data_IF_848945681749
#
_entry.id   IF_848945681749
#
_cell.length_a   1.000
_cell.length_b   1.000
_cell.length_c   1.000
_cell.angle_alpha   90.00
_cell.angle_beta   90.00
_cell.angle_gamma   90.00
#
_symmetry.space_group_name_H-M   'P 1'
#
loop_
_entity.id
_entity.type
_entity.pdbx_description
1 polymer ?
#
# COMPACT_ATOMS: atom_id res chain seq x y z
N UNK A 1 23.84 -11.05 -5.27
CA UNK A 1 23.28 -10.64 -6.99
C UNK A 1 22.97 -9.53 -6.45
N UNK A 2 23.61 -8.81 -7.65
CA UNK A 2 23.28 -7.00 -8.68
C UNK A 2 21.99 -7.24 -9.15
N UNK A 3 20.56 -7.15 -9.04
CA UNK A 3 19.99 -7.39 -9.93
C UNK A 3 19.34 -5.90 -10.35
N UNK A 4 20.29 -4.90 -10.78
CA UNK A 4 19.96 -3.38 -11.12
C UNK A 4 18.46 -3.16 -11.33
N UNK A 5 17.86 -4.17 -12.66
CA UNK A 5 16.71 -3.76 -13.63
C UNK A 5 15.56 -4.55 -12.60
N UNK A 6 15.65 -5.40 -11.53
CA UNK A 6 14.71 -5.92 -10.93
C UNK A 6 14.23 -5.23 -9.59
N UNK A 7 15.46 -4.61 -9.01
CA UNK A 7 15.50 -3.47 -8.08
C UNK A 7 14.39 -2.13 -8.68
N UNK A 8 14.77 -1.64 -10.07
CA UNK A 8 13.96 -0.42 -10.48
C UNK A 8 13.05 -0.62 -10.97
N UNK A 9 12.41 -2.23 -11.38
CA UNK A 9 11.10 -2.35 -11.19
C UNK A 9 10.02 -2.95 -10.65
N UNK A 10 11.09 -3.40 -9.48
CA UNK A 10 10.06 -3.57 -7.89
C UNK A 10 9.65 -2.14 -7.60
N UNK A 11 10.64 -1.05 -7.13
CA UNK A 11 10.64 0.19 -6.93
C UNK A 11 9.65 1.10 -7.56
N UNK A 12 9.36 0.96 -9.05
CA UNK A 12 8.41 1.39 -9.57
C UNK A 12 7.00 0.69 -9.82
N UNK A 13 6.65 -0.49 -9.13
CA UNK A 13 5.63 -1.39 -9.01
C UNK A 13 5.29 -0.94 -7.63
N UNK A 14 6.00 -0.63 -7.07
CA UNK A 14 5.89 -0.36 -5.71
C UNK A 14 4.89 1.34 -5.32
N UNK A 15 5.52 2.06 -5.83
CA UNK A 15 5.58 3.49 -6.43
C UNK A 15 3.64 2.99 -6.92
N UNK A 16 3.58 2.63 -8.03
CA UNK A 16 2.25 1.95 -9.15
C UNK A 16 1.45 1.97 -7.81
N UNK A 17 1.56 1.08 -6.75
CA UNK A 17 0.33 -0.01 -6.15
C UNK A 17 0.34 1.03 -5.23
N UNK A 18 1.22 2.07 -4.83
CA UNK A 18 0.51 2.62 -3.36
C UNK A 18 -0.27 4.31 -4.16
N UNK A 19 -0.48 4.31 -5.52
CA UNK A 19 -1.43 5.30 -5.95
C UNK A 19 -2.92 4.76 -6.51
N UNK A 20 -2.87 3.34 -6.73
CA UNK A 20 -3.89 2.79 -7.24
C UNK A 20 -4.58 1.69 -6.18
N UNK A 21 -3.76 0.81 -5.17
CA UNK A 21 -4.28 0.57 -3.81
C UNK A 21 -4.71 1.13 -2.85
N UNK A 22 -6.10 0.11 -2.04
CA UNK A 22 -6.13 0.94 -0.89
C UNK A 22 -5.19 0.55 -0.15
N UNK A 23 -5.21 1.65 1.38
CA UNK A 23 -4.28 0.92 2.14
C UNK A 23 -4.30 -0.09 3.31
N UNK A 24 -5.46 -0.82 3.19
CA UNK A 24 -5.20 -2.53 3.79
C UNK A 24 -4.97 -3.11 3.03
N UNK A 25 -5.47 -3.16 1.94
CA UNK A 25 -5.04 -4.01 0.46
C UNK A 25 -3.11 -3.97 0.80
N UNK A 26 -2.74 -2.93 0.70
CA UNK A 26 -1.65 -2.89 0.29
C UNK A 26 -1.01 -3.36 1.57
N UNK A 27 -1.31 -2.78 2.76
CA UNK A 27 -0.79 -3.85 3.94
C UNK A 27 -0.85 -4.95 3.81
N UNK A 28 -1.90 -5.41 3.88
CA UNK A 28 -1.69 -7.20 3.61
C UNK A 28 -0.90 -7.94 2.90
N UNK A 29 -0.65 -7.04 1.43
CA UNK A 29 0.09 -7.60 0.59
C UNK A 29 1.50 -7.47 0.88
N UNK A 30 1.57 -6.78 1.15
CA UNK A 30 3.56 -7.05 1.91
C UNK A 30 3.12 -8.14 2.54
N UNK A 31 2.91 -8.47 3.83
CA UNK A 31 2.59 -9.33 4.44
C UNK A 31 3.01 -11.13 3.59
N UNK A 32 1.93 -10.98 3.00
CA UNK A 32 1.66 -11.83 1.63
C UNK A 32 2.81 -12.23 0.82
N UNK A 33 3.79 -11.04 0.50
CA UNK A 33 4.69 -11.47 -0.27
C UNK A 33 5.33 -11.50 0.30
N UNK A 34 5.70 -11.66 2.03
CA UNK A 34 7.14 -12.02 2.59
C UNK A 34 7.06 -13.48 2.55
N UNK A 35 5.55 -13.80 2.86
CA UNK A 35 5.32 -15.31 2.79
C UNK A 35 5.26 -16.14 1.55
N UNK A 36 5.24 -15.48 0.72
CA UNK A 36 5.42 -15.89 -1.16
C UNK A 36 7.03 -16.04 -1.64
N UNK A 37 7.67 -15.00 -1.07
CA UNK A 37 9.16 -15.44 -1.11
C UNK A 37 9.75 -15.96 -0.27
N UNK A 38 9.49 -16.56 1.16
CA UNK A 38 9.95 -17.54 1.71
C UNK A 38 9.52 -19.05 1.43
N UNK A 39 7.97 -18.96 0.44
CA UNK A 39 7.48 -20.53 0.03
C UNK A 39 8.38 -20.34 -1.17
N UNK A 40 9.02 -19.65 -1.69
CA UNK A 40 9.75 -20.24 -3.79
C UNK A 40 11.24 -20.38 -2.86
N UNK A 41 11.64 -19.72 -1.99
CA UNK A 41 12.96 -19.80 -1.54
C UNK A 41 13.08 -21.34 -0.90
N UNK A 42 12.16 -21.86 0.13
CA UNK A 42 12.26 -23.03 0.32
C UNK A 42 12.21 -24.31 -0.85
N UNK A 43 11.55 -23.70 -1.84
CA UNK A 43 11.63 -24.93 -3.19
C UNK A 43 9.80 -25.46 -2.93
N UNK A 44 9.08 -24.95 -2.32
CA UNK A 44 7.55 -25.41 -2.25
C UNK A 44 6.57 -24.88 -3.22
N UNK A 45 6.79 -24.53 -4.43
CA UNK A 45 6.50 -23.76 -5.67
C UNK A 45 5.28 -24.68 -6.01
N UNK A 46 5.14 -26.01 -5.69
CA UNK A 46 3.63 -27.30 -6.24
C UNK A 46 2.61 -26.90 -4.87
N UNK A 47 3.18 -26.05 -3.29
CA UNK A 47 1.89 -25.97 -2.71
C UNK A 47 0.75 -25.18 -3.04
N UNK A 48 -0.69 -25.53 -2.19
CA UNK A 48 -2.03 -24.62 -3.01
C UNK A 48 -1.58 -23.56 -1.83
N UNK A 49 -1.03 -23.18 -0.80
CA UNK A 49 -0.59 -21.91 -0.08
C UNK A 49 0.25 -20.85 -1.62
N UNK A 50 1.14 -21.62 -2.16
CA UNK A 50 1.39 -20.39 -3.14
C UNK A 50 -0.06 -20.18 -4.44
N UNK A 51 0.02 -20.69 -4.35
CA UNK A 51 -1.64 -21.18 -5.73
C UNK A 51 -2.33 -20.15 -5.23
N UNK A 52 -3.01 -20.43 -3.89
CA UNK A 52 -3.74 -19.12 -3.39
C UNK A 52 -2.98 -17.67 -3.01
N UNK A 53 -1.69 -17.20 -3.28
CA UNK A 53 -1.41 -16.31 -2.61
C UNK A 53 -1.20 -15.90 -4.14
N UNK A 54 -0.74 -16.21 -5.40
CA UNK A 54 -1.02 -16.44 -6.39
C UNK A 54 -2.18 -15.04 -7.36
N UNK A 55 -3.43 -16.01 -6.60
CA UNK A 55 -5.12 -16.01 -7.34
C UNK A 55 -5.17 -14.46 -6.05
N UNK A 56 -4.70 -14.73 -5.24
CA UNK A 56 -4.85 -13.29 -4.20
C UNK A 56 -3.86 -11.81 -5.16
N UNK A 57 -2.64 -11.83 -5.49
CA UNK A 57 -1.87 -11.32 -6.34
C UNK A 57 -2.44 -10.58 -7.64
N UNK A 58 -3.46 -11.64 -8.24
CA UNK A 58 -3.53 -11.32 -9.49
C UNK A 58 -5.46 -10.30 -9.16
N UNK A 59 -5.79 -10.69 -8.44
CA UNK A 59 -7.09 -9.99 -8.04
C UNK A 59 -6.33 -8.89 -7.54
N UNK A 60 -5.51 -8.44 -6.77
CA UNK A 60 -5.02 -7.07 -6.69
C UNK A 60 -4.11 -6.37 -7.82
N UNK A 61 -3.82 -7.12 -8.87
CA UNK A 61 -3.06 -6.04 -10.27
C UNK A 61 -4.26 -6.30 -11.06
N UNK A 62 -5.06 -6.20 -11.00
CA UNK A 62 -6.52 -5.56 -12.07
C UNK A 62 -6.55 -4.11 -12.36
N UNK A 63 -6.18 -3.37 -11.27
CA UNK A 63 -6.66 -2.04 -11.30
C UNK A 63 -4.89 -1.56 -11.50
N UNK A 64 -3.82 -2.16 -11.34
CA UNK A 64 -2.45 -1.74 -11.20
C UNK A 64 -1.83 -1.27 -12.54
N UNK A 65 -2.51 -0.11 -13.30
CA UNK A 65 -1.68 0.19 -15.12
C UNK A 65 -1.87 1.42 -14.74
N UNK A 66 -0.01 2.08 -14.74
CA UNK A 66 0.32 3.37 -15.67
C UNK A 66 1.60 3.05 -16.08
N UNK A 67 2.02 4.63 -15.60
CA UNK A 67 3.29 4.52 -15.93
C UNK A 67 4.09 5.66 -15.06
N UNK A 68 5.07 4.80 -13.98
CA UNK A 68 6.04 5.60 -13.02
C UNK A 68 7.60 6.05 -13.93
N UNK A 69 7.75 7.10 -13.50
CA UNK A 69 8.94 8.01 -14.11
C UNK A 69 9.79 8.13 -12.86
N UNK A 70 11.06 7.32 -12.93
CA UNK A 70 11.65 7.25 -12.02
C UNK A 70 13.32 8.11 -12.47
N UNK A 71 14.11 8.49 -11.46
CA UNK A 71 15.22 9.11 -11.58
C UNK A 71 16.42 7.91 -10.72
N UNK A 72 17.08 8.29 -11.54
CA UNK A 72 18.53 6.76 -10.71
C UNK A 72 19.66 7.80 -10.44
N UNK A 73 20.44 7.83 -9.78
CA UNK A 73 21.56 8.74 -9.39
C UNK A 73 22.26 8.02 -8.39
N UNK A 74 23.68 7.75 -8.89
CA UNK A 74 24.66 6.76 -7.86
C UNK A 74 24.03 5.88 -7.14
N UNK A 75 23.43 4.85 -7.72
CA UNK A 75 22.55 3.73 -7.14
C UNK A 75 21.68 3.52 -6.30
N UNK A 76 20.85 5.17 -5.77
CA UNK A 76 19.88 5.37 -5.67
C UNK A 76 18.77 5.42 -6.83
N UNK A 77 17.34 5.17 -6.32
CA UNK A 77 16.30 5.34 -7.16
C UNK A 77 15.97 6.43 -6.33
N UNK A 78 14.89 7.17 -6.98
CA UNK A 78 13.98 8.09 -6.31
C UNK A 78 12.66 8.22 -7.18
N UNK A 79 11.45 8.37 -7.16
CA UNK A 79 10.18 9.22 -7.33
C UNK A 79 10.33 10.46 -8.01
N UNK A 80 9.99 10.29 -9.47
CA UNK A 80 9.72 11.61 -10.54
C UNK A 80 8.24 11.92 -11.14
N UNK A 81 7.31 10.75 -10.91
CA UNK A 81 6.29 10.85 -11.46
C UNK A 81 5.65 9.95 -11.50
N UNK A 82 4.00 9.56 -11.38
CA UNK A 82 3.21 8.92 -11.49
C UNK A 82 1.81 9.55 -12.32
N UNK A 83 1.59 8.13 -13.53
CA UNK A 83 0.91 8.74 -14.12
C UNK A 83 -0.29 7.37 -14.20
N UNK A 84 -1.30 7.32 -13.87
CA UNK A 84 -2.81 6.29 -13.94
C UNK A 84 -3.93 6.75 -13.94
N UNK A 85 -4.87 6.38 -14.45
CA UNK A 85 -5.97 6.36 -14.98
C UNK A 85 -6.97 6.16 -13.96
N UNK A 86 -6.17 4.87 -13.00
CA UNK A 86 -6.90 4.25 -11.60
C UNK A 86 -6.33 4.86 -10.49
N UNK A 87 -6.11 6.49 -10.34
CA UNK A 87 -5.47 6.89 -9.19
C UNK A 87 -6.46 6.94 -8.39
N UNK A 88 -6.36 6.02 -7.29
CA UNK A 88 -7.63 6.45 -5.99
C UNK A 88 -6.96 7.82 -5.16
N UNK A 89 -5.95 8.57 -5.74
CA UNK A 89 -5.96 9.84 -4.81
C UNK A 89 -6.64 10.73 -5.44
N UNK A 90 -7.68 11.93 -4.79
CA UNK A 90 -8.27 12.56 -5.47
C UNK A 90 -7.86 13.89 -4.77
N UNK A 91 -7.12 15.04 -5.78
CA UNK A 91 -7.03 16.39 -5.25
C UNK A 91 -7.82 17.36 -4.91
N UNK A 92 -8.82 16.95 -5.40
CA UNK A 92 -10.22 17.90 -4.97
C UNK A 92 -10.88 17.68 -3.29
N UNK A 93 -10.50 15.98 -3.04
CA UNK A 93 -10.62 15.62 -1.78
C UNK A 93 -9.63 16.22 -0.45
N UNK A 94 -8.12 15.67 -1.03
CA UNK A 94 -6.76 16.19 -0.45
C UNK A 94 -6.44 17.71 -0.26
N UNK A 95 -7.31 18.92 -0.81
CA UNK A 95 -6.64 19.81 -0.84
C UNK A 95 -7.16 20.40 0.94
N UNK A 96 -6.48 21.25 1.35
CA UNK A 96 -6.67 22.58 2.44
C UNK A 96 -7.70 23.12 2.15
N UNK A 97 -8.31 22.99 1.27
CA UNK A 97 -9.91 24.10 0.83
C UNK A 97 -10.75 23.50 1.04
N UNK A 98 -12.07 23.96 1.69
CA UNK A 98 -13.44 23.78 2.02
C UNK A 98 -13.58 22.68 0.77
N UNK A 99 -13.53 21.15 0.83
CA UNK A 99 -14.00 20.52 -0.02
C UNK A 99 -15.71 20.00 0.86
N UNK A 100 -16.57 20.20 -0.09
CA UNK A 100 -17.88 19.87 -0.17
C UNK A 100 -18.22 17.90 0.45
N UNK A 101 -16.91 17.32 -0.07
CA UNK A 101 -17.07 15.69 0.82
C UNK A 101 -16.36 15.67 1.83
N UNK A 102 -16.16 16.75 2.29
CA UNK A 102 -15.35 16.22 3.92
C UNK A 102 -15.92 17.26 5.29
N UNK A 103 -16.58 17.02 5.82
CA UNK A 103 -16.86 17.93 7.48
C UNK A 103 -16.06 17.36 8.60
N UNK A 104 -15.14 18.56 8.45
CA UNK A 104 -14.09 18.27 9.86
C UNK A 104 -14.90 17.93 11.41
N UNK A 105 -15.86 18.30 11.45
CA UNK A 105 -17.14 17.85 12.35
C UNK A 105 -16.67 16.09 13.14
N UNK A 106 -16.93 15.48 11.72
CA UNK A 106 -16.17 14.06 11.97
C UNK A 106 -15.58 13.49 12.42
N UNK A 107 -14.51 14.25 12.02
CA UNK A 107 -13.19 13.91 12.47
C UNK A 107 -13.34 13.51 13.80
N UNK A 108 -13.03 14.63 14.21
CA UNK A 108 -13.91 14.71 16.25
C UNK A 108 -14.57 13.76 16.80
N UNK A 109 -15.49 13.31 16.11
CA UNK A 109 -16.67 12.10 16.47
C UNK A 109 -15.50 10.56 16.01
N UNK A 110 -15.14 10.78 15.23
CA UNK A 110 -14.20 9.22 14.67
C UNK A 110 -12.77 9.32 15.64
N UNK A 111 -12.38 10.47 15.99
CA UNK A 111 -10.94 10.49 17.12
C UNK A 111 -11.63 9.65 18.40
N UNK A 112 -12.51 9.99 18.95
CA UNK A 112 -13.06 9.96 19.96
C UNK A 112 -13.58 8.35 19.94
N UNK A 113 -14.02 7.94 18.71
CA UNK A 113 -14.64 6.99 19.30
C UNK A 113 -14.21 5.46 18.53
N UNK A 114 -12.89 6.16 18.01
CA UNK A 114 -11.54 4.71 17.46
C UNK A 114 -10.62 4.94 18.51
N UNK A 115 -10.34 5.75 19.65
CA UNK A 115 -9.55 5.67 20.62
C UNK A 115 -10.22 5.42 21.77
N UNK A 116 -10.69 5.20 21.98
CA UNK A 116 -12.19 5.29 23.52
C UNK A 116 -11.51 3.56 23.64
N UNK A 117 -11.55 2.31 23.26
CA UNK A 117 -11.02 1.38 23.78
C UNK A 117 -9.36 1.30 24.61
N UNK A 118 -8.52 2.38 24.05
CA UNK A 118 -7.54 2.60 24.42
C UNK A 118 -7.49 3.40 25.71
N UNK A 119 -8.17 4.73 26.04
CA UNK A 119 -8.64 5.43 26.58
C UNK A 119 -9.29 4.52 28.27
N UNK A 120 -10.52 3.71 27.65
CA UNK A 120 -10.54 2.80 28.85
C UNK A 120 -9.90 1.92 28.95
N UNK A 121 -8.70 1.46 28.74
CA UNK A 121 -7.12 0.43 29.08
C UNK A 121 -6.81 1.43 30.02
N UNK A 122 -6.62 2.47 29.94
CA UNK A 122 -5.62 3.41 30.17
C UNK A 122 -6.37 3.94 32.24
N UNK A 123 -7.82 4.08 32.04
CA UNK A 123 -8.38 4.33 32.96
C UNK A 123 -8.36 3.09 33.65
N UNK A 124 -8.54 1.95 33.56
CA UNK A 124 -8.67 0.85 34.44
C UNK A 124 -7.38 0.47 34.35
N UNK A 125 -6.30 1.01 34.09
CA UNK A 125 -4.75 0.88 34.38
C UNK A 125 -4.01 1.55 35.25
N UNK A 126 -4.85 2.88 35.84
CA UNK A 126 -4.80 3.45 36.81
C UNK A 126 -3.42 4.95 36.26
N UNK A 127 -3.99 4.85 35.06
CA UNK A 127 -2.76 6.17 34.28
C UNK A 127 -3.69 7.04 33.66
#
# INVERSE_FOLDING_TARGET
MRTPGGTILYEAHNILESATLDKDTLHFKQMVSYKYGELIYNGLWYCKLRESIDAFMEQTQDNVTGTVKVKLYKGNIKPAGIFTENALYDEGISSFGNSELYDHKDAEGFINLFTLPLKIRAMKAGK
#
